data_IF_465231171838
#
_entry.id   IF_465231171838
#
_cell.length_a   1.000
_cell.length_b   1.000
_cell.length_c   1.000
_cell.angle_alpha   90.00
_cell.angle_beta   90.00
_cell.angle_gamma   90.00
#
_symmetry.space_group_name_H-M   'P 1'
#
loop_
_entity.id
_entity.type
_entity.pdbx_description
1 polymer ?
#
# COMPACT_ATOMS: atom_id res chain seq x y z
N UNK A 1 71.07 37.22 -40.83
CA UNK A 1 70.07 35.65 -40.62
C UNK A 1 70.25 35.16 -39.37
N UNK A 2 69.38 35.55 -38.41
CA UNK A 2 68.98 34.87 -37.40
C UNK A 2 67.79 35.28 -36.46
N UNK A 3 67.02 34.84 -37.11
CA UNK A 3 65.47 34.86 -36.30
C UNK A 3 64.53 33.50 -36.98
N UNK A 4 64.86 32.13 -37.41
CA UNK A 4 63.68 31.14 -37.01
C UNK A 4 64.39 30.12 -36.12
N UNK A 5 65.32 30.19 -35.47
CA UNK A 5 65.55 28.93 -34.42
C UNK A 5 64.87 28.99 -33.09
N UNK A 6 64.08 29.76 -32.87
CA UNK A 6 63.50 30.26 -31.37
C UNK A 6 61.53 30.12 -31.36
N UNK A 7 61.10 29.84 -32.14
CA UNK A 7 59.76 29.46 -32.39
C UNK A 7 59.91 28.23 -32.46
N UNK A 8 60.34 27.20 -32.79
CA UNK A 8 59.57 25.98 -32.71
C UNK A 8 60.05 25.30 -31.62
N UNK A 9 60.67 25.46 -30.45
CA UNK A 9 61.06 24.82 -29.40
C UNK A 9 59.92 25.14 -28.28
N UNK A 10 59.51 26.93 -28.62
CA UNK A 10 58.58 26.78 -27.56
C UNK A 10 56.74 26.36 -27.70
N UNK A 11 56.53 25.85 -29.00
CA UNK A 11 55.71 24.86 -29.83
C UNK A 11 55.50 23.14 -29.19
N UNK A 12 56.53 23.28 -29.06
CA UNK A 12 57.12 21.76 -28.70
C UNK A 12 56.68 21.13 -27.43
N UNK A 13 56.95 22.66 -26.61
CA UNK A 13 56.75 22.74 -24.68
C UNK A 13 54.89 22.64 -24.51
N UNK A 14 54.36 23.39 -25.40
CA UNK A 14 52.81 23.90 -25.07
C UNK A 14 52.31 21.94 -25.38
N UNK A 15 52.42 21.21 -26.30
CA UNK A 15 51.62 19.82 -26.64
C UNK A 15 52.24 19.30 -25.69
N UNK A 16 53.69 19.30 -25.29
CA UNK A 16 53.87 17.82 -23.92
C UNK A 16 53.80 18.05 -23.13
N UNK A 17 53.13 19.40 -22.53
CA UNK A 17 52.54 19.73 -21.18
C UNK A 17 50.42 19.43 -21.12
N UNK A 18 50.61 19.28 -22.49
CA UNK A 18 48.85 18.72 -22.58
C UNK A 18 48.59 17.08 -22.75
N UNK A 19 49.64 16.69 -23.29
CA UNK A 19 49.41 15.11 -23.11
C UNK A 19 49.87 14.62 -21.86
N UNK A 20 50.32 15.15 -21.20
CA UNK A 20 50.98 14.11 -19.77
C UNK A 20 49.59 14.77 -19.09
N UNK A 21 48.55 15.77 -19.07
CA UNK A 21 47.57 15.86 -18.14
C UNK A 21 45.88 15.11 -19.13
N UNK A 22 45.95 15.00 -20.19
CA UNK A 22 45.39 14.05 -20.86
C UNK A 22 45.23 12.31 -20.07
N UNK A 23 46.04 11.80 -19.31
CA UNK A 23 45.75 10.80 -18.32
C UNK A 23 44.91 10.64 -16.57
N UNK A 24 44.93 12.19 -16.22
CA UNK A 24 44.74 12.99 -15.13
C UNK A 24 43.26 12.91 -15.78
N UNK A 25 42.75 13.47 -16.81
CA UNK A 25 41.58 13.97 -17.16
C UNK A 25 40.56 12.62 -17.32
N UNK A 26 41.36 11.77 -17.88
CA UNK A 26 40.71 10.06 -18.23
C UNK A 26 40.13 9.48 -16.86
N UNK A 27 41.04 9.37 -15.79
CA UNK A 27 40.98 9.01 -14.55
C UNK A 27 39.84 9.55 -13.70
N UNK A 28 39.87 11.26 -13.70
CA UNK A 28 39.21 11.95 -13.33
C UNK A 28 37.32 11.81 -14.02
N UNK A 29 37.41 11.67 -15.42
CA UNK A 29 36.39 11.53 -15.98
C UNK A 29 35.64 9.79 -15.68
N UNK A 30 36.80 8.96 -15.23
CA UNK A 30 36.53 7.46 -14.54
C UNK A 30 35.60 7.17 -13.36
N UNK A 31 36.46 8.26 -12.63
CA UNK A 31 36.10 8.76 -10.88
C UNK A 31 34.35 9.38 -11.38
N UNK A 32 34.21 10.44 -12.22
CA UNK A 32 32.82 11.23 -11.85
C UNK A 32 31.99 10.10 -12.42
N UNK A 33 32.29 9.03 -13.39
CA UNK A 33 31.26 8.29 -13.97
C UNK A 33 30.77 7.85 -12.98
N UNK A 34 31.42 7.01 -11.68
CA UNK A 34 31.43 6.06 -10.88
C UNK A 34 30.89 6.90 -10.33
N UNK A 35 30.97 7.97 -9.15
CA UNK A 35 30.24 8.60 -8.44
C UNK A 35 28.83 9.29 -9.02
N UNK A 36 28.58 9.46 -10.11
CA UNK A 36 27.48 9.23 -10.93
C UNK A 36 26.47 8.43 -10.57
N UNK A 37 27.32 7.28 -10.95
CA UNK A 37 26.40 5.55 -11.00
C UNK A 37 26.31 5.53 -9.34
N UNK A 38 26.90 6.01 -8.42
CA UNK A 38 26.81 5.72 -7.16
C UNK A 38 25.34 6.28 -6.46
N UNK A 39 25.51 8.02 -7.04
CA UNK A 39 24.66 8.53 -6.64
C UNK A 39 23.02 8.20 -6.89
N UNK A 40 23.06 7.84 -8.33
CA UNK A 40 21.19 7.49 -9.23
C UNK A 40 21.25 6.22 -8.21
N UNK A 41 22.00 5.39 -8.00
CA UNK A 41 22.03 4.01 -7.33
C UNK A 41 21.30 4.10 -5.87
N UNK A 42 21.81 5.63 -5.05
CA UNK A 42 21.42 5.80 -3.80
C UNK A 42 19.73 6.35 -3.79
N UNK A 43 19.75 7.05 -5.08
CA UNK A 43 18.51 7.48 -5.29
C UNK A 43 17.90 6.87 -5.75
N UNK A 44 17.82 5.74 -6.16
CA UNK A 44 16.36 4.63 -6.58
C UNK A 44 16.22 3.76 -5.44
N UNK A 45 17.77 3.59 -4.25
CA UNK A 45 17.21 3.11 -3.32
C UNK A 45 16.25 3.48 -2.23
N UNK A 46 16.72 5.43 -1.77
CA UNK A 46 15.86 6.36 -1.69
C UNK A 46 14.75 6.17 -1.94
N UNK A 47 13.89 6.02 -3.38
CA UNK A 47 12.62 5.99 -3.41
C UNK A 47 11.53 4.48 -3.19
N UNK A 48 12.75 3.37 -3.59
CA UNK A 48 12.13 2.09 -3.21
C UNK A 48 11.79 2.19 -1.50
N UNK A 49 12.61 2.87 -1.07
CA UNK A 49 12.28 2.88 0.63
C UNK A 49 10.67 3.94 1.03
N UNK A 50 10.86 5.42 0.08
CA UNK A 50 9.49 5.86 0.52
C UNK A 50 8.12 5.17 -0.42
N UNK A 51 8.54 4.83 -1.17
CA UNK A 51 7.57 3.70 -2.00
C UNK A 51 6.95 2.63 -0.77
N UNK A 52 7.75 2.45 -0.30
CA UNK A 52 7.43 1.01 1.03
C UNK A 52 6.95 2.01 2.27
N UNK A 53 7.08 3.03 2.63
CA UNK A 53 6.34 4.00 3.31
C UNK A 53 5.13 4.24 3.29
N UNK A 54 4.83 4.74 1.98
CA UNK A 54 3.56 5.02 1.61
C UNK A 54 2.63 3.85 1.83
N UNK A 55 2.86 2.66 1.08
CA UNK A 55 2.41 1.37 1.03
C UNK A 55 1.43 1.16 3.15
N UNK A 56 3.19 1.28 3.44
CA UNK A 56 2.85 1.12 5.05
C UNK A 56 2.08 1.74 6.14
N UNK A 57 2.12 3.16 5.40
CA UNK A 57 0.89 4.17 5.82
C UNK A 57 -0.38 3.78 5.30
N UNK A 58 -0.58 3.32 3.96
CA UNK A 58 -1.73 3.21 3.39
C UNK A 58 -2.77 1.93 4.13
N UNK A 59 -1.31 0.67 4.68
CA UNK A 59 -2.04 -0.44 5.07
C UNK A 59 -2.56 -0.26 6.55
N UNK A 60 -1.62 0.47 7.53
CA UNK A 60 -1.90 0.96 8.84
C UNK A 60 -3.53 2.10 8.81
N UNK A 61 -3.69 2.83 7.73
CA UNK A 61 -4.84 3.64 7.18
C UNK A 61 -5.88 2.60 7.25
N UNK A 62 -5.87 1.97 6.45
CA UNK A 62 -6.79 0.67 5.92
C UNK A 62 -7.35 -0.22 7.41
N UNK A 63 -6.12 -0.18 8.23
CA UNK A 63 -6.42 -1.24 9.18
C UNK A 63 -7.75 -0.44 10.13
N UNK A 64 -6.98 0.96 10.63
CA UNK A 64 -7.61 2.11 11.67
C UNK A 64 -9.41 2.26 11.10
N UNK A 65 -9.22 2.16 10.00
CA UNK A 65 -10.54 2.22 8.93
C UNK A 65 -11.62 1.18 8.96
N UNK A 66 -11.18 -0.56 8.93
CA UNK A 66 -11.48 -1.82 9.32
C UNK A 66 -11.64 -1.60 10.94
N UNK A 67 -11.26 -1.24 12.18
CA UNK A 67 -11.46 -1.42 13.27
C UNK A 67 -12.54 -0.66 13.15
N UNK A 68 -12.77 0.29 12.69
CA UNK A 68 -13.75 1.99 13.00
C UNK A 68 -14.83 0.99 12.67
N UNK A 69 -15.48 0.21 11.46
CA UNK A 69 -16.49 -0.29 10.66
C UNK A 69 -16.73 -1.16 11.41
N UNK A 70 -15.83 -1.73 12.10
CA UNK A 70 -15.99 -3.44 12.68
C UNK A 70 -16.55 -2.89 14.67
N UNK A 71 -16.03 -1.71 14.93
CA UNK A 71 -16.88 -1.10 16.18
C UNK A 71 -18.58 -0.36 15.59
N UNK A 72 -18.43 0.23 14.60
CA UNK A 72 -19.73 1.06 13.66
C UNK A 72 -20.61 -0.17 13.98
N UNK A 73 -20.29 -1.52 13.47
CA UNK A 73 -21.07 -2.68 13.17
C UNK A 73 -21.46 -3.57 14.66
N UNK A 74 -20.53 -3.16 15.74
CA UNK A 74 -20.89 -3.86 16.98
C UNK A 74 -21.88 -3.24 17.44
N UNK A 75 -21.81 -1.91 17.22
CA UNK A 75 -23.18 -0.91 18.09
C UNK A 75 -23.88 -0.64 17.48
N UNK A 76 -24.22 -1.37 16.35
CA UNK A 76 -25.43 -1.35 15.28
C UNK A 76 -25.53 -2.84 15.67
N UNK A 77 -25.48 -3.70 15.88
CA UNK A 77 -25.85 -5.07 16.03
C UNK A 77 -26.42 -5.04 17.71
N UNK A 78 -25.74 -4.37 18.67
CA UNK A 78 -26.24 -4.36 19.77
C UNK A 78 -27.49 -3.55 19.72
N UNK A 79 -27.94 -2.32 19.14
CA UNK A 79 -29.14 -1.45 18.68
C UNK A 79 -30.43 -2.56 18.10
N UNK A 80 -29.70 -3.30 17.37
CA UNK A 80 -30.66 -3.86 16.72
C UNK A 80 -31.27 -5.08 17.46
N UNK A 81 -30.27 -5.99 18.41
CA UNK A 81 -30.62 -6.65 19.61
C UNK A 81 -32.05 -6.24 20.20
N UNK A 82 -31.40 -5.07 20.60
CA UNK A 82 -32.26 -3.67 22.00
C UNK A 82 -33.61 -3.67 20.98
N UNK A 83 -33.57 -3.28 19.61
CA UNK A 83 -35.19 -2.64 19.11
C UNK A 83 -35.69 -4.24 18.66
N UNK A 84 -35.27 -5.41 18.71
CA UNK A 84 -35.97 -6.31 19.02
C UNK A 84 -36.22 -6.54 20.36
N UNK A 85 -35.57 -7.08 21.05
CA UNK A 85 -36.07 -7.34 22.62
C UNK A 85 -37.53 -6.35 22.71
N UNK A 86 -37.20 -5.09 22.45
CA UNK A 86 -38.30 -4.33 22.73
C UNK A 86 -39.65 -4.20 21.86
N UNK A 87 -39.69 -4.72 20.97
CA UNK A 87 -40.36 -5.15 19.70
C UNK A 87 -41.02 -6.29 20.55
N UNK A 88 -40.67 -7.37 21.00
CA UNK A 88 -41.44 -9.22 21.33
C UNK A 88 -41.64 -8.50 22.43
N UNK A 89 -41.50 -7.39 23.38
CA UNK A 89 -42.15 -7.39 24.57
C UNK A 89 -43.25 -5.96 24.64
N UNK A 90 -43.07 -5.49 23.40
CA UNK A 90 -44.43 -4.38 22.50
C UNK A 90 -45.57 -5.50 22.33
N UNK A 91 -45.09 -6.37 21.42
CA UNK A 91 -46.49 -7.53 20.71
C UNK A 91 -46.66 -8.28 21.98
N UNK A 92 -45.62 -8.43 23.19
CA UNK A 92 -46.40 -9.08 24.07
C UNK A 92 -47.34 -8.80 24.76
N UNK A 93 -47.76 -7.92 25.12
CA UNK A 93 -47.99 -6.65 25.76
C UNK A 93 -49.61 -6.23 24.89
N UNK A 94 -49.03 -5.84 23.06
CA UNK A 94 -50.26 -5.68 22.72
C UNK A 94 -50.75 -7.52 22.44
N UNK A 95 -50.40 -8.72 22.41
CA UNK A 95 -51.25 -9.66 22.25
C UNK A 95 -52.37 -9.96 23.61
N UNK A 96 -51.69 -9.35 24.93
CA UNK A 96 -52.69 -9.47 26.30
C UNK A 96 -54.05 -8.38 25.72
N UNK A 97 -53.62 -7.59 25.50
CA UNK A 97 -54.26 -6.40 25.23
C UNK A 97 -55.81 -6.52 24.32
N UNK A 98 -55.14 -7.08 23.00
CA UNK A 98 -55.74 -7.58 21.96
C UNK A 98 -57.12 -8.45 22.66
N UNK A 99 -56.52 -9.62 23.02
CA UNK A 99 -57.15 -10.55 23.70
C UNK A 99 -58.52 -9.96 24.85
N UNK A 100 -58.19 -9.12 25.49
CA UNK A 100 -58.62 -8.33 26.41
C UNK A 100 -59.85 -7.70 25.74
N UNK A 101 -60.05 -6.68 24.66
CA UNK A 101 -60.27 -5.85 23.88
C UNK A 101 -61.27 -6.70 23.03
N UNK A 102 -60.76 -7.77 22.62
CA UNK A 102 -61.92 -8.48 22.03
C UNK A 102 -62.95 -9.56 23.21
N UNK A 103 -62.89 -9.61 23.91
CA UNK A 103 -63.47 -10.16 25.28
C UNK A 103 -64.76 -8.55 25.32
N UNK A 104 -64.41 -7.62 25.64
CA UNK A 104 -64.73 -6.25 25.82
C UNK A 104 -65.68 -5.96 24.30
N UNK A 105 -65.53 -6.47 23.47
CA UNK A 105 -66.19 -5.59 22.27
C UNK A 105 -67.27 -6.98 21.86
N UNK A 106 -66.71 -7.79 22.23
CA UNK A 106 -67.92 -9.04 22.26
C UNK A 106 -69.17 -8.87 23.49
N UNK A 107 -68.72 -8.51 24.21
CA UNK A 107 -69.67 -8.02 25.75
C UNK A 107 -70.53 -6.59 25.05
N UNK A 108 -69.72 -5.54 24.14
CA UNK A 108 -70.58 -4.98 23.96
C UNK A 108 -71.35 -4.92 22.41
N UNK A 109 -71.39 -6.01 22.10
CA UNK A 109 -71.61 -6.51 21.15
C UNK A 109 -73.22 -7.16 21.57
N UNK A 110 -73.02 -8.02 22.46
CA UNK A 110 -74.19 -8.46 23.16
C UNK A 110 -75.05 -7.10 24.12
N UNK A 111 -74.44 -6.14 24.17
CA UNK A 111 -75.57 -4.89 25.08
C UNK A 111 -76.03 -4.55 24.11
N UNK A 112 -75.74 -4.44 22.72
CA UNK A 112 -76.18 -3.46 21.87
C UNK A 112 -77.46 -4.41 21.06
N UNK A 113 -77.27 -5.73 21.60
CA UNK A 113 -78.38 -6.29 20.86
C UNK A 113 -79.92 -6.59 22.03
N UNK A 114 -79.99 -5.54 22.31
CA UNK A 114 -81.15 -5.29 23.20
C UNK A 114 -80.61 -5.74 24.93
N UNK A 115 -79.61 -6.07 25.44
CA UNK A 115 -79.18 -5.97 26.89
C UNK A 115 -79.39 -4.88 27.25
N UNK A 116 -79.29 -3.56 26.71
CA UNK A 116 -79.34 -2.33 28.02
C UNK A 116 -80.62 -2.39 27.96
N UNK A 117 -81.50 -2.15 26.61
CA UNK A 117 -83.43 -2.31 26.63
C UNK A 117 -83.67 -3.32 28.33
N UNK A 118 -83.46 -4.28 27.94
CA UNK A 118 -83.23 -5.42 28.86
C UNK A 118 -82.97 -4.74 30.56
N UNK A 119 -81.86 -4.04 30.43
CA UNK A 119 -81.20 -3.74 31.84
C UNK A 119 -82.37 -2.17 32.33
N UNK A 120 -82.82 -1.57 31.17
CA UNK A 120 -83.60 -0.58 31.69
C UNK A 120 -85.05 -1.13 32.16
N UNK A 121 -85.26 -1.58 31.84
CA UNK A 121 -86.77 -2.71 31.90
C UNK A 121 -86.69 -3.67 33.06
N UNK A 122 -85.68 -4.09 33.58
CA UNK A 122 -85.24 -4.73 34.74
C UNK A 122 -84.71 -3.72 35.90
N UNK A 123 -84.73 -2.50 35.41
CA UNK A 123 -84.86 -1.43 37.08
C UNK A 123 -86.21 -1.47 37.54
N UNK A 124 -85.84 -1.65 39.08
CA UNK A 124 -87.39 -1.02 39.41
C UNK A 124 -87.72 0.15 40.07
N UNK A 125 -86.36 1.05 39.60
CA UNK A 125 -87.10 2.65 39.79
C UNK A 125 -86.48 3.49 38.70
N UNK A 126 -87.04 4.62 37.99
CA UNK A 126 -86.80 5.60 37.22
C UNK A 126 -85.24 5.88 37.80
N UNK A 127 -84.92 6.22 39.03
CA UNK A 127 -83.67 6.67 38.95
C UNK A 127 -82.39 5.48 39.26
N UNK A 128 -82.84 4.53 39.19
CA UNK A 128 -82.42 2.96 39.09
C UNK A 128 -81.67 2.88 37.91
N UNK A 129 -82.51 3.13 36.52
CA UNK A 129 -82.08 3.32 35.10
C UNK A 129 -81.62 4.00 34.78
N UNK A 130 -81.80 5.28 35.48
CA UNK A 130 -80.55 6.49 35.10
C UNK A 130 -79.14 5.92 35.44
N UNK A 131 -78.81 5.67 37.19
CA UNK A 131 -77.71 5.35 37.51
C UNK A 131 -77.06 4.32 36.83
N UNK A 132 -77.43 3.31 36.16
CA UNK A 132 -76.97 2.33 35.26
C UNK A 132 -77.16 2.75 34.02
N UNK A 133 -77.72 3.53 33.63
CA UNK A 133 -77.23 4.53 31.92
C UNK A 133 -75.96 4.72 31.97
N UNK A 134 -75.63 5.56 33.34
CA UNK A 134 -74.60 6.63 33.35
C UNK A 134 -73.33 5.70 34.01
N UNK A 135 -73.77 4.65 34.65
CA UNK A 135 -72.62 3.67 34.91
C UNK A 135 -71.79 2.89 33.40
N UNK A 136 -73.15 2.20 32.84
CA UNK A 136 -72.52 2.07 30.69
C UNK A 136 -72.15 3.08 30.29
N UNK A 137 -72.65 4.55 29.95
CA UNK A 137 -71.82 5.40 29.25
C UNK A 137 -70.40 5.55 29.91
N UNK A 138 -69.89 5.76 31.27
CA UNK A 138 -68.57 5.59 31.53
C UNK A 138 -67.87 4.36 31.25
N UNK A 139 -68.57 3.24 30.90
CA UNK A 139 -67.96 2.03 30.51
C UNK A 139 -67.34 1.79 28.90
N UNK A 140 -68.61 2.84 28.52
CA UNK A 140 -68.79 2.71 27.05
C UNK A 140 -66.77 4.01 26.87
N UNK A 141 -67.04 4.94 27.54
CA UNK A 141 -66.00 6.00 27.68
C UNK A 141 -64.74 5.55 27.31
N UNK A 142 -64.57 4.77 28.79
CA UNK A 142 -63.09 3.83 29.36
C UNK A 142 -62.45 2.74 27.99
N UNK A 143 -63.92 2.04 27.62
CA UNK A 143 -63.53 1.24 26.15
C UNK A 143 -62.82 2.05 24.82
N UNK A 144 -63.60 3.17 24.46
CA UNK A 144 -63.56 3.84 23.67
C UNK A 144 -61.89 4.33 24.06
N UNK A 145 -61.85 4.83 24.75
CA UNK A 145 -59.90 5.72 24.91
C UNK A 145 -58.83 4.36 25.11
N UNK A 146 -58.97 2.83 25.26
CA UNK A 146 -58.48 1.67 25.06
C UNK A 146 -57.82 1.47 24.17
N UNK A 147 -59.56 1.67 22.85
CA UNK A 147 -59.49 1.46 21.76
C UNK A 147 -57.86 2.59 20.69
N UNK A 148 -58.72 3.70 21.11
CA UNK A 148 -57.09 4.86 20.80
C UNK A 148 -56.08 4.57 21.20
N UNK A 149 -55.77 3.91 22.64
CA UNK A 149 -54.55 3.71 23.03
C UNK A 149 -53.83 2.44 22.27
N UNK A 150 -54.77 1.93 22.21
CA UNK A 150 -54.56 0.01 20.99
C UNK A 150 -54.22 0.31 19.75
N UNK A 151 -54.45 1.32 19.10
CA UNK A 151 -54.45 1.72 17.38
C UNK A 151 -53.09 2.79 17.40
N UNK A 152 -52.82 3.20 18.44
CA UNK A 152 -51.82 4.18 18.95
C UNK A 152 -50.42 2.54 18.88
N UNK A 153 -50.78 2.39 19.81
CA UNK A 153 -49.53 0.92 19.86
C UNK A 153 -49.57 0.46 18.39
N UNK A 154 -50.68 -0.25 17.73
CA UNK A 154 -50.47 -0.87 16.33
C UNK A 154 -49.37 0.15 15.65
N UNK A 155 -49.43 1.59 15.40
CA UNK A 155 -48.75 2.46 14.67
C UNK A 155 -46.99 2.51 15.27
N UNK A 156 -47.00 2.69 16.40
CA UNK A 156 -45.33 2.90 16.98
C UNK A 156 -44.86 1.29 17.02
N UNK A 157 -45.27 0.60 16.61
CA UNK A 157 -45.10 -1.40 16.29
C UNK A 157 -44.73 -1.26 14.91
N UNK A 158 -45.44 -0.56 14.07
CA UNK A 158 -45.59 -0.64 12.53
C UNK A 158 -43.86 0.39 12.48
N UNK A 159 -44.01 1.44 12.97
CA UNK A 159 -42.98 2.74 13.19
C UNK A 159 -41.52 1.87 13.74
N UNK A 160 -41.61 1.33 14.56
CA UNK A 160 -40.59 0.35 15.29
C UNK A 160 -39.53 -0.70 14.14
N UNK A 161 -40.95 -1.69 13.80
CA UNK A 161 -40.15 -2.69 12.64
C UNK A 161 -39.49 -2.14 11.78
N UNK A 162 -40.42 -0.81 10.99
CA UNK A 162 -39.46 0.03 9.83
C UNK A 162 -38.30 0.85 10.17
N UNK A 163 -37.98 1.28 11.08
CA UNK A 163 -36.53 1.78 11.76
C UNK A 163 -35.90 0.35 11.84
N UNK A 164 -36.07 -0.83 12.60
CA UNK A 164 -35.61 -2.03 12.90
C UNK A 164 -35.18 -2.45 10.95
N UNK A 165 -35.89 -2.64 10.08
CA UNK A 165 -35.65 -2.49 8.92
C UNK A 165 -34.47 -2.11 7.92
N UNK A 166 -34.80 -0.96 8.48
CA UNK A 166 -33.58 -0.24 8.04
C UNK A 166 -32.14 0.13 8.42
N UNK A 167 -32.40 -0.47 10.00
CA UNK A 167 -31.08 -0.70 10.47
C UNK A 167 -30.39 -1.85 10.02
N UNK A 168 -31.42 -2.59 9.72
CA UNK A 168 -30.73 -4.35 9.23
C UNK A 168 -30.16 -4.12 7.82
N UNK A 169 -30.69 -3.22 6.97
CA UNK A 169 -30.43 -2.78 5.42
C UNK A 169 -28.97 -1.83 5.96
N UNK A 170 -28.79 -1.31 6.92
CA UNK A 170 -27.85 0.08 6.80
C UNK A 170 -26.48 -1.18 7.44
N UNK A 171 -27.05 -2.00 8.27
CA UNK A 171 -26.30 -3.43 8.63
C UNK A 171 -25.23 -3.74 7.37
N UNK A 172 -26.55 -4.29 6.35
CA UNK A 172 -25.62 -4.87 5.17
C UNK A 172 -25.20 -4.29 4.32
N UNK A 173 -25.26 -2.85 4.24
CA UNK A 173 -24.42 -2.09 3.58
C UNK A 173 -23.25 -2.06 4.23
N UNK A 174 -22.95 -1.67 5.38
CA UNK A 174 -22.00 -1.86 5.95
C UNK A 174 -20.70 -2.99 6.46
N UNK A 175 -21.72 -3.81 6.30
CA UNK A 175 -20.75 -5.50 6.09
C UNK A 175 -20.16 -5.43 4.85
N UNK A 176 -21.20 -5.51 3.52
CA UNK A 176 -20.57 -5.19 2.24
C UNK A 176 -19.38 -4.37 2.09
N UNK A 177 -19.35 -3.09 2.80
CA UNK A 177 -17.86 -2.05 2.53
C UNK A 177 -16.75 -2.56 4.02
N UNK A 178 -16.80 -3.22 4.72
CA UNK A 178 -16.22 -4.16 5.18
C UNK A 178 -15.36 -5.37 4.48
N UNK A 179 -16.07 -5.90 4.29
CA UNK A 179 -15.38 -6.92 3.09
C UNK A 179 -14.87 -6.68 2.11
N UNK A 180 -15.37 -5.50 1.71
CA UNK A 180 -14.22 -4.97 0.24
C UNK A 180 -12.82 -4.16 1.09
N UNK A 181 -13.03 -3.53 2.22
CA UNK A 181 -11.69 -2.70 3.04
C UNK A 181 -10.91 -4.12 3.21
N UNK A 182 -11.55 -5.15 3.84
CA UNK A 182 -10.85 -6.06 4.12
C UNK A 182 -9.74 -6.83 3.41
N UNK A 183 -10.91 -7.11 1.78
CA UNK A 183 -9.60 -7.24 0.46
C UNK A 183 -8.69 -6.92 0.17
N UNK A 184 -9.20 -5.23 0.06
CA UNK A 184 -8.31 -4.48 -0.44
C UNK A 184 -6.53 -4.01 0.70
N UNK A 185 -6.91 -4.57 2.10
CA UNK A 185 -6.51 -5.01 3.30
C UNK A 185 -5.19 -5.99 2.51
N UNK A 186 -5.69 -6.89 2.49
CA UNK A 186 -5.34 -8.07 2.29
C UNK A 186 -4.40 -8.43 1.15
N UNK A 187 -4.88 -7.86 -0.03
CA UNK A 187 -4.07 -7.21 -1.50
C UNK A 187 -2.64 -6.32 -0.87
N UNK A 188 -3.23 -5.73 -0.49
CA UNK A 188 -1.94 -4.59 0.21
C UNK A 188 -0.75 -4.94 0.53
N UNK A 189 -1.43 -6.05 1.96
CA UNK A 189 0.13 -6.51 2.82
C UNK A 189 0.78 -8.05 1.86
N UNK A 190 -0.28 -8.63 0.91
CA UNK A 190 0.67 -9.15 0.03
C UNK A 190 1.67 -8.28 -1.17
N UNK A 191 1.22 -7.36 -1.12
CA UNK A 191 1.93 -5.93 -2.13
C UNK A 191 3.17 -5.79 -1.68
N UNK A 192 3.17 -5.68 -0.57
CA UNK A 192 4.01 -5.33 0.36
C UNK A 192 4.84 -6.50 0.63
N UNK A 193 4.58 -7.79 0.87
CA UNK A 193 5.41 -8.53 1.65
C UNK A 193 6.11 -9.04 0.26
N UNK A 194 5.90 -8.82 -0.93
CA UNK A 194 6.07 -9.55 -2.05
C UNK A 194 7.55 -8.01 -1.82
N UNK A 195 6.91 -7.01 -2.13
CA UNK A 195 7.92 -5.95 -2.49
C UNK A 195 9.30 -5.72 -1.12
N UNK A 196 8.67 -6.08 0.07
CA UNK A 196 9.68 -6.10 0.96
C UNK A 196 10.90 -7.66 0.63
N UNK A 197 10.57 -8.40 0.38
CA UNK A 197 10.93 -10.17 -0.43
C UNK A 197 11.74 -9.49 -1.62
N UNK A 198 11.45 -8.71 -2.43
CA UNK A 198 12.38 -8.50 -3.78
C UNK A 198 13.47 -7.36 -3.01
N UNK A 199 13.17 -6.70 -2.33
CA UNK A 199 14.85 -5.84 -1.67
C UNK A 199 15.35 -6.39 -0.80
N UNK A 200 15.15 -7.59 -0.06
CA UNK A 200 16.18 -8.43 0.40
C UNK A 200 16.66 -9.57 -0.52
N UNK A 201 16.16 -9.91 -1.31
CA UNK A 201 16.89 -10.80 -2.63
C UNK A 201 18.02 -9.48 -3.42
N UNK A 202 17.78 -8.99 -3.50
CA UNK A 202 18.53 -7.35 -3.87
C UNK A 202 19.76 -6.82 -3.53
N UNK A 203 19.35 -6.82 -2.31
CA UNK A 203 20.63 -6.58 -1.22
C UNK A 203 21.22 -7.79 -1.06
N UNK A 204 21.04 -8.60 -1.15
CA UNK A 204 21.64 -10.33 -0.90
C UNK A 204 22.57 -10.33 -2.20
N UNK A 205 21.74 -9.88 -3.59
CA UNK A 205 22.38 -10.11 -4.20
C UNK A 205 23.77 -9.27 -4.86
N UNK A 206 23.75 -7.83 -4.39
CA UNK A 206 24.44 -6.73 -4.35
C UNK A 206 25.21 -7.11 -3.62
N UNK A 207 25.34 -7.67 -2.02
CA UNK A 207 26.55 -7.93 -1.06
C UNK A 207 27.43 -8.96 -1.58
N UNK A 208 26.74 -9.77 -2.91
CA UNK A 208 27.26 -10.71 -2.80
C UNK A 208 28.09 -10.57 -3.94
N UNK A 209 28.04 -9.99 -5.05
CA UNK A 209 28.34 -8.84 -5.96
C UNK A 209 29.75 -8.19 -5.97
N UNK A 210 29.75 -7.49 -4.36
CA UNK A 210 30.29 -6.64 -3.52
C UNK A 210 31.46 -7.73 -3.37
N UNK A 211 31.19 -8.82 -2.47
CA UNK A 211 32.35 -9.48 -1.98
C UNK A 211 32.87 -10.14 -2.96
N UNK A 212 32.46 -10.56 -4.09
CA UNK A 212 33.25 -11.07 -5.54
C UNK A 212 34.08 -9.99 -5.89
N UNK A 213 33.47 -8.70 -6.50
CA UNK A 213 34.44 -8.16 -6.83
C UNK A 213 35.24 -7.79 -5.76
N UNK A 214 35.65 -8.14 -4.63
CA UNK A 214 36.70 -7.58 -3.94
C UNK A 214 37.95 -8.76 -3.88
N UNK A 215 36.89 -9.73 -3.88
CA UNK A 215 38.01 -10.97 -3.97
C UNK A 215 38.75 -10.73 -5.36
N UNK A 216 37.70 -10.92 -6.30
CA UNK A 216 38.83 -10.24 -8.01
C UNK A 216 40.04 -9.38 -7.46
N UNK A 217 39.40 -8.24 -7.10
CA UNK A 217 40.26 -6.89 -7.18
C UNK A 217 41.28 -7.37 -5.91
N UNK A 218 41.47 -8.36 -4.85
CA UNK A 218 42.21 -8.87 -3.92
C UNK A 218 43.62 -9.81 -4.76
N UNK A 219 42.83 -10.88 -5.53
CA UNK A 219 43.27 -11.89 -6.47
C UNK A 219 44.02 -11.19 -7.36
N UNK A 220 43.43 -9.96 -8.18
CA UNK A 220 44.22 -9.51 -9.62
C UNK A 220 45.52 -8.58 -8.52
N UNK A 221 45.26 -8.15 -7.97
CA UNK A 221 46.53 -7.03 -7.04
C UNK A 221 47.39 -8.57 -6.49
N UNK A 222 47.18 -9.32 -5.92
CA UNK A 222 48.47 -10.41 -5.87
C UNK A 222 48.84 -11.18 -6.75
N UNK A 223 48.18 -11.31 -8.05
CA UNK A 223 49.09 -12.06 -8.72
C UNK A 223 49.73 -10.97 -10.00
N UNK A 224 49.65 -9.74 -9.73
CA UNK A 224 49.93 -8.36 -10.05
C UNK A 224 51.65 -8.03 -9.42
N UNK A 225 51.25 -8.16 -8.73
CA UNK A 225 52.54 -8.23 -7.21
C UNK A 225 53.55 -9.35 -7.43
N UNK A 226 52.91 -10.50 -7.59
CA UNK A 226 53.51 -11.98 -7.83
C UNK A 226 54.31 -11.71 -9.22
N UNK A 227 54.02 -11.15 -10.23
CA UNK A 227 54.06 -10.96 -11.76
C UNK A 227 55.71 -9.60 -11.85
N UNK A 228 55.08 -8.88 -10.74
CA UNK A 228 56.18 -7.83 -10.57
C UNK A 228 57.43 -8.27 -9.90
N UNK A 229 57.39 -9.37 -8.30
CA UNK A 229 58.26 -9.96 -7.90
C UNK A 229 59.18 -10.46 -9.33
N UNK A 230 58.12 -11.90 -9.71
CA UNK A 230 59.72 -12.34 -10.53
C UNK A 230 59.86 -11.96 -11.49
N UNK A 231 59.47 -10.52 -11.81
CA UNK A 231 60.37 -10.07 -13.30
C UNK A 231 61.49 -8.95 -13.01
N UNK A 232 61.31 -8.84 -10.99
CA UNK A 232 62.43 -8.09 -10.58
C UNK A 232 63.42 -9.41 -10.21
N UNK A 233 63.12 -10.31 -9.80
CA UNK A 233 63.89 -11.37 -9.26
C UNK A 233 64.15 -12.70 -10.52
N UNK A 234 63.66 -12.70 -11.51
CA UNK A 234 64.41 -13.45 -12.54
C UNK A 234 65.20 -12.96 -13.78
N UNK A 235 65.08 -11.44 -13.63
CA UNK A 235 65.90 -10.68 -14.80
C UNK A 235 66.61 -9.68 -14.10
N UNK A 236 67.90 -9.46 -14.18
CA UNK A 236 68.94 -8.72 -14.49
C UNK A 236 68.92 -7.80 -15.48
N UNK A 237 67.11 -7.42 -15.85
CA UNK A 237 66.61 -6.72 -17.00
C UNK A 237 66.46 -4.95 -16.71
N UNK A 238 67.47 -4.11 -17.93
CA UNK A 238 67.75 -3.27 -17.98
C UNK A 238 65.70 -2.38 -18.26
N UNK A 239 65.67 -1.35 -17.74
CA UNK A 239 64.21 -0.91 -17.97
C UNK A 239 63.53 -0.80 -19.03
N UNK A 240 62.19 -1.14 -18.87
CA UNK A 240 61.38 -0.92 -20.14
C UNK A 240 61.72 0.28 -21.27
N UNK A 241 61.77 1.59 -20.73
CA UNK A 241 62.28 2.52 -21.23
C UNK A 241 63.92 2.19 -21.71
N UNK A 242 64.74 1.95 -21.58
CA UNK A 242 66.01 1.68 -22.20
C UNK A 242 66.14 0.28 -23.48
N UNK A 243 64.68 -0.39 -23.16
CA UNK A 243 64.48 -1.23 -24.44
C UNK A 243 63.27 -0.46 -25.64
N UNK A 244 63.19 0.72 -25.37
CA UNK A 244 62.39 1.48 -26.09
C UNK A 244 62.30 1.25 -27.33
N UNK A 245 61.70 1.37 -28.53
CA UNK A 245 61.84 0.51 -29.73
C UNK A 245 62.04 -0.93 -30.04
N UNK A 246 63.12 -1.87 -29.30
CA UNK A 246 63.77 -2.89 -29.64
C UNK A 246 62.10 -3.60 -28.74
N UNK A 247 61.47 -3.98 -28.29
CA UNK A 247 60.04 -4.75 -27.65
C UNK A 247 59.80 -5.66 -28.76
N UNK A 248 59.74 -7.06 -28.71
CA UNK A 248 58.84 -7.41 -29.71
C UNK A 248 57.34 -7.50 -29.65
N UNK A 249 56.36 -7.28 -30.88
CA UNK A 249 55.33 -6.90 -30.80
C UNK A 249 54.49 -7.93 -30.42
N UNK A 250 53.47 -7.66 -29.46
CA UNK A 250 52.76 -8.61 -28.59
C UNK A 250 52.06 -9.77 -29.29
N UNK A 251 51.52 -9.38 -30.57
CA UNK A 251 51.15 -9.98 -31.86
C UNK A 251 51.15 -9.34 -33.16
N UNK A 252 50.93 -10.22 -34.71
CA UNK A 252 50.97 -9.89 -36.11
C UNK A 252 49.39 -9.06 -35.90
N UNK A 253 49.36 -8.10 -36.32
CA UNK A 253 48.07 -7.76 -36.55
C UNK A 253 47.81 -6.21 -36.35
N UNK A 254 46.28 -5.85 -36.77
CA UNK A 254 46.07 -4.11 -36.77
C UNK A 254 45.52 -3.52 -35.39
N UNK A 255 46.49 -2.59 -35.50
CA UNK A 255 45.93 -1.47 -34.10
C UNK A 255 44.28 -1.23 -34.58
N UNK A 256 43.18 -2.15 -33.38
CA UNK A 256 42.24 -1.28 -33.42
C UNK A 256 41.91 -0.32 -32.57
N UNK A 257 42.77 0.17 -31.63
CA UNK A 257 42.53 0.91 -30.54
C UNK A 257 43.69 1.66 -29.84
N UNK A 258 44.14 2.88 -29.90
CA UNK A 258 45.71 3.42 -29.02
C UNK A 258 45.16 3.47 -27.73
N UNK A 259 46.60 3.27 -26.93
CA UNK A 259 46.07 4.23 -25.26
C UNK A 259 45.86 4.86 -25.31
N UNK A 260 45.04 5.68 -24.26
CA UNK A 260 44.31 7.12 -24.09
C UNK A 260 43.06 7.00 -25.19
N UNK A 261 42.86 8.05 -24.84
CA UNK A 261 41.37 9.05 -24.95
C UNK A 261 41.05 7.83 -27.02
N UNK A 262 39.97 7.37 -26.98
CA UNK A 262 39.50 7.01 -27.77
C UNK A 262 38.07 6.70 -28.41
N UNK A 263 37.52 7.26 -28.82
CA UNK A 263 36.09 7.18 -29.64
C UNK A 263 35.81 5.90 -29.43
N UNK A 264 34.94 4.98 -28.12
CA UNK A 264 34.13 3.98 -28.80
C UNK A 264 33.58 3.66 -29.99
N UNK A 265 33.76 3.22 -31.08
CA UNK A 265 33.65 3.13 -31.98
C UNK A 265 32.20 3.15 -32.31
N UNK A 266 31.45 2.08 -30.97
CA UNK A 266 29.82 1.91 -31.62
C UNK A 266 28.89 2.95 -30.42
N UNK A 267 29.66 4.16 -29.57
CA UNK A 267 28.71 4.74 -28.62
C UNK A 267 29.18 5.73 -28.55
N UNK A 268 29.65 6.58 -29.23
CA UNK A 268 30.36 7.87 -29.20
C UNK A 268 30.79 8.80 -27.68
N UNK A 269 31.34 7.95 -26.88
CA UNK A 269 31.83 8.42 -25.62
C UNK A 269 33.00 8.56 -25.99
N UNK A 270 33.84 9.17 -25.26
CA UNK A 270 35.38 9.23 -25.08
C UNK A 270 35.67 8.22 -23.78
N UNK A 271 36.46 7.32 -24.05
CA UNK A 271 36.40 6.32 -23.27
C UNK A 271 37.67 6.58 -22.92
N UNK A 272 38.70 6.67 -22.07
CA UNK A 272 40.40 6.55 -21.65
C UNK A 272 40.23 4.98 -21.80
N UNK A 273 41.19 4.83 -23.01
CA UNK A 273 41.62 3.17 -22.56
C UNK A 273 43.07 3.17 -22.46
N UNK A 274 43.10 2.19 -21.03
CA UNK A 274 44.40 1.57 -20.60
C UNK A 274 45.32 0.91 -20.99
N UNK A 275 44.95 0.60 -22.31
CA UNK A 275 45.65 0.10 -23.04
C UNK A 275 45.04 -0.09 -24.64
N UNK A 276 46.00 -0.64 -25.35
CA UNK A 276 46.21 -1.15 -26.69
C UNK A 276 45.38 -2.01 -27.21
N UNK A 277 44.39 -2.01 -27.96
CA UNK A 277 43.85 -3.21 -29.03
C UNK A 277 43.86 -3.47 -29.74
N UNK A 278 44.61 -4.92 -30.20
CA UNK A 278 45.16 -5.30 -31.39
C UNK A 278 44.37 -6.52 -31.68
N UNK A 279 43.71 -6.61 -33.15
CA UNK A 279 43.29 -7.64 -34.15
C UNK A 279 43.89 -8.41 -34.42
N UNK A 280 43.96 -9.76 -34.02
CA UNK A 280 45.51 -10.27 -34.24
C UNK A 280 45.09 -10.63 -35.91
N UNK A 281 46.24 -11.64 -36.95
CA UNK A 281 45.53 -12.12 -38.06
C UNK A 281 45.04 -13.85 -37.83
N UNK A 282 44.43 -14.14 -38.51
CA UNK A 282 43.81 -15.28 -38.05
C UNK A 282 45.01 -16.30 -38.03
N UNK A 283 45.04 -17.41 -37.16
CA UNK A 283 45.89 -18.70 -37.32
C UNK A 283 47.59 -17.96 -37.42
N UNK A 284 47.69 -17.67 -35.99
CA UNK A 284 49.34 -16.79 -35.26
C UNK A 284 48.73 -17.44 -33.67
#
# INVERSE_FOLDING_TARGET
MRARGRLLVALGCVAALCASAAPRRAAARGSLTRAKRLTSALEAELAALAQLDDLSRRVLGAERRLQTLTFRQTQLDDRIAEGERRIRAFEKRRGARRQHLRRRLRSLYKLSRGGLLRLMLESESADQARRQTRAVARILARDAAELRLFRGEVKRLATLRDALRKRRAAQAQLLASARVQSQRLTAARDALSKALGSLYRDRRRRQRAAKALSYAQKRLLRRTSELRYRLNSGLGGTSVAERKGRLPRPARGYVLSCFGAGAAHKSGIDVAQSGMLLRPRKGA
#
